data_IF_444731233641
#
_entry.id   IF_444731233641
#
_cell.length_a   1.000
_cell.length_b   1.000
_cell.length_c   1.000
_cell.angle_alpha   90.00
_cell.angle_beta   90.00
_cell.angle_gamma   90.00
#
_symmetry.space_group_name_H-M   'P 1'
#
loop_
_entity.id
_entity.type
_entity.pdbx_description
1 polymer ?
#
# COMPACT_ATOMS: atom_id res chain seq x y z
N UNK A 1 4.76 -6.68 2.50
CA UNK A 1 5.32 -5.45 1.65
C UNK A 1 6.22 -5.92 0.54
N UNK A 2 6.99 -6.19 0.99
CA UNK A 2 8.66 -6.81 0.61
C UNK A 2 8.04 -7.87 -0.04
N UNK A 3 7.16 -8.92 0.18
CA UNK A 3 7.44 -10.49 -0.11
C UNK A 3 6.16 -9.91 -1.59
N UNK A 4 5.24 -8.63 -1.52
CA UNK A 4 4.42 -9.14 -2.67
C UNK A 4 5.47 -8.17 -3.99
N UNK A 5 6.38 -7.47 -3.62
CA UNK A 5 7.57 -7.16 -4.68
C UNK A 5 7.92 -7.64 -4.91
N UNK A 6 8.60 -9.01 -4.86
CA UNK A 6 9.40 -10.16 -4.95
C UNK A 6 8.80 -10.93 -6.05
N UNK A 7 7.36 -11.45 -5.25
CA UNK A 7 6.55 -12.56 -5.91
C UNK A 7 5.82 -11.50 -6.87
N UNK A 8 5.49 -10.56 -7.24
CA UNK A 8 5.01 -10.17 -8.41
C UNK A 8 5.83 -9.87 -9.45
N UNK A 9 7.22 -9.78 -8.83
CA UNK A 9 8.26 -9.49 -10.00
C UNK A 9 8.35 -7.55 -10.39
N UNK A 10 7.96 -7.17 -9.43
CA UNK A 10 8.04 -5.57 -9.82
C UNK A 10 9.12 -5.10 -10.41
N UNK A 11 9.08 -4.25 -11.84
CA UNK A 11 10.68 -3.51 -11.92
C UNK A 11 10.79 -2.69 -11.11
N UNK A 12 12.07 -1.90 -10.91
CA UNK A 12 12.39 -0.98 -10.32
C UNK A 12 11.95 0.47 -10.76
N UNK A 13 11.40 0.42 -12.25
CA UNK A 13 11.18 1.59 -12.58
C UNK A 13 9.59 1.46 -12.65
N UNK A 14 9.03 0.43 -11.98
CA UNK A 14 7.31 0.16 -12.26
C UNK A 14 6.82 1.54 -11.52
N UNK A 15 5.30 2.13 -11.61
CA UNK A 15 4.76 3.14 -11.09
C UNK A 15 3.98 2.59 -9.93
N UNK A 16 3.80 2.34 -8.16
CA UNK A 16 3.32 2.14 -7.37
C UNK A 16 2.20 2.88 -6.77
N UNK A 17 1.47 2.52 -6.57
CA UNK A 17 0.46 3.30 -5.49
C UNK A 17 0.30 1.90 -4.36
N UNK A 18 0.02 2.94 -3.29
CA UNK A 18 -0.21 2.55 -1.84
C UNK A 18 -1.66 3.21 -1.27
N UNK A 19 -2.45 2.36 -1.10
CA UNK A 19 -3.92 3.40 -0.89
C UNK A 19 -3.93 2.64 0.95
N UNK A 20 -3.80 3.48 1.60
CA UNK A 20 -3.76 3.38 2.96
C UNK A 20 -2.54 3.64 3.78
N UNK A 21 -2.22 4.70 4.38
CA UNK A 21 -0.68 4.87 4.71
C UNK A 21 -1.03 4.46 6.61
N UNK A 22 -1.11 3.40 6.90
CA UNK A 22 -1.13 3.14 8.36
C UNK A 22 0.27 2.11 8.61
N UNK A 23 0.18 1.23 9.88
CA UNK A 23 1.23 0.47 9.94
C UNK A 23 2.10 -0.77 8.44
N UNK A 24 0.68 -1.01 7.67
CA UNK A 24 1.70 -1.83 6.63
C UNK A 24 1.98 -0.78 5.14
N UNK A 25 1.08 0.34 5.50
CA UNK A 25 1.32 1.23 4.23
C UNK A 25 2.36 2.33 4.52
N UNK A 26 3.10 2.75 5.55
CA UNK A 26 4.32 3.01 5.58
C UNK A 26 5.21 2.29 5.61
N UNK A 27 5.62 1.19 5.48
CA UNK A 27 6.85 0.36 5.05
C UNK A 27 6.25 0.34 3.08
N UNK A 28 5.56 0.14 2.94
CA UNK A 28 5.12 -0.29 1.19
C UNK A 28 5.35 1.47 0.70
N UNK A 29 5.20 1.75 1.64
CA UNK A 29 5.78 3.43 0.53
C UNK A 29 7.50 3.27 0.89
N UNK A 30 8.07 2.92 1.99
CA UNK A 30 9.49 2.99 2.08
C UNK A 30 10.19 1.59 1.38
N UNK A 31 9.67 0.51 1.05
CA UNK A 31 9.85 -0.57 0.27
C UNK A 31 10.23 -0.41 -1.18
N UNK A 32 8.88 0.22 -1.47
CA UNK A 32 8.65 0.90 -2.84
C UNK A 32 9.64 1.90 -3.47
N UNK A 33 9.63 2.71 -2.91
CA UNK A 33 10.75 3.83 -2.75
C UNK A 33 12.37 3.23 -3.00
N UNK A 34 12.75 2.29 -1.95
CA UNK A 34 13.82 1.59 -2.04
C UNK A 34 14.10 0.77 -3.00
N UNK A 35 13.36 -0.20 -3.41
CA UNK A 35 12.89 -0.73 -4.42
C UNK A 35 13.56 -0.05 -5.92
N UNK A 36 12.83 1.32 -6.10
CA UNK A 36 13.48 2.32 -7.30
C UNK A 36 11.93 2.65 -7.94
N UNK A 37 10.94 1.75 -7.31
CA UNK A 37 9.90 2.69 -7.79
C UNK A 37 9.28 4.31 -7.69
N UNK A 38 8.65 4.40 -9.14
CA UNK A 38 7.94 5.78 -8.58
C UNK A 38 6.88 5.30 -8.10
N UNK A 39 6.50 6.10 -6.91
CA UNK A 39 5.70 5.98 -5.44
C UNK A 39 4.41 6.83 -5.16
N UNK A 40 3.27 6.84 -5.24
CA UNK A 40 1.96 7.43 -5.10
C UNK A 40 1.31 7.08 -3.87
N UNK A 41 0.91 7.75 -2.95
CA UNK A 41 0.16 7.72 -1.91
C UNK A 41 -1.12 8.06 -2.00
N UNK A 42 -2.19 7.32 -2.01
CA UNK A 42 -3.64 7.33 -1.66
C UNK A 42 -3.56 7.86 -0.27
N UNK A 43 -4.04 8.78 0.40
CA UNK A 43 -4.29 9.60 1.40
C UNK A 43 -5.88 9.97 1.41
N UNK A 44 -6.50 10.14 3.06
CA UNK A 44 -7.85 10.59 3.01
C UNK A 44 -7.63 11.78 4.04
N UNK A 45 -6.02 12.66 4.12
CA UNK A 45 -6.34 13.78 4.94
C UNK A 45 -4.86 14.50 4.22
N UNK A 46 -4.81 15.75 3.98
CA UNK A 46 -3.85 16.89 4.04
C UNK A 46 -2.70 16.09 4.89
N UNK A 47 -3.02 16.84 6.29
CA UNK A 47 -2.34 16.19 7.04
C UNK A 47 -1.64 14.96 6.91
N UNK A 48 -1.44 13.97 6.61
CA UNK A 48 -0.84 12.63 6.07
C UNK A 48 -0.37 12.92 4.53
N UNK A 49 -0.39 13.48 3.80
CA UNK A 49 0.11 14.19 2.69
C UNK A 49 1.68 14.05 3.34
N UNK A 50 2.13 15.29 3.92
CA UNK A 50 3.20 15.38 4.42
C UNK A 50 4.08 14.39 4.66
N UNK A 51 3.15 13.67 5.31
CA UNK A 51 3.97 12.09 6.08
C UNK A 51 4.08 11.20 5.16
N UNK A 52 3.26 11.08 4.14
CA UNK A 52 3.43 10.26 3.09
C UNK A 52 5.06 10.17 2.36
N UNK A 53 4.79 11.55 2.19
CA UNK A 53 5.89 12.36 1.37
C UNK A 53 7.59 12.01 2.38
N UNK A 54 7.58 12.39 3.04
CA UNK A 54 8.39 12.04 3.95
C UNK A 54 8.98 10.44 4.15
N UNK A 55 8.18 9.55 4.26
CA UNK A 55 7.81 8.26 4.55
C UNK A 55 8.39 7.85 2.75
N UNK A 56 8.41 7.89 1.93
CA UNK A 56 8.99 7.66 0.65
C UNK A 56 8.05 8.17 -0.87
N UNK A 57 6.85 8.54 -0.58
CA UNK A 57 6.19 8.70 -1.86
C UNK A 57 6.80 9.80 -2.44
N UNK A 58 6.55 9.74 -3.93
CA UNK A 58 6.95 10.90 -5.19
C UNK A 58 5.69 12.16 -5.29
N UNK A 59 4.57 11.35 -4.48
CA UNK A 59 3.62 12.04 -4.51
C UNK A 59 1.79 11.38 -4.15
N UNK A 60 1.24 12.24 -3.82
CA UNK A 60 -0.33 11.95 -2.70
C UNK A 60 -1.51 12.63 -4.14
N UNK A 61 -2.28 11.67 -3.53
CA UNK A 61 -3.52 11.46 -4.54
C UNK A 61 -4.48 11.62 -3.30
N UNK A 62 -5.51 12.33 -3.30
CA UNK A 62 -6.67 12.62 -2.22
C UNK A 62 -7.69 11.55 -2.21
N UNK A 63 -7.65 10.10 -1.76
CA UNK A 63 -8.54 9.22 -2.11
C UNK A 63 -9.99 9.54 -1.49
N UNK A 64 -10.27 10.61 -1.23
CA UNK A 64 -11.75 10.75 -0.27
C UNK A 64 -12.40 11.73 -1.78
N UNK A 65 -11.67 12.19 -2.71
CA UNK A 65 -12.25 12.60 -4.27
C UNK A 65 -12.17 11.38 -5.37
N UNK A 66 -13.21 10.54 -5.55
CA UNK A 66 -13.38 10.23 -6.84
C UNK A 66 -12.59 10.80 -8.18
N UNK A 67 -13.00 11.76 -8.39
CA UNK A 67 -12.24 12.51 -9.73
C UNK A 67 -10.61 12.48 -9.34
N UNK A 68 -9.94 12.79 -8.44
CA UNK A 68 -8.24 13.01 -8.55
C UNK A 68 -7.77 11.08 -8.35
N UNK A 69 -8.93 10.20 -8.17
CA UNK A 69 -8.41 9.09 -8.71
C UNK A 69 -8.50 8.61 -10.20
N UNK A 70 -9.98 9.04 -10.84
CA UNK A 70 -10.32 8.88 -12.10
C UNK A 70 -8.84 10.06 -12.73
N UNK A 71 -8.52 10.90 -12.60
CA UNK A 71 -7.54 11.49 -12.86
C UNK A 71 -6.52 10.76 -13.09
N UNK A 72 -6.07 9.73 -12.53
CA UNK A 72 -4.65 8.46 -12.70
C UNK A 72 -4.92 7.50 -13.46
N UNK A 73 -6.25 7.96 -14.15
CA UNK A 73 -6.93 6.17 -14.46
C UNK A 73 -5.27 5.52 -15.68
N UNK A 74 -5.22 4.62 -16.00
CA UNK A 74 -4.03 4.35 -16.58
C UNK A 74 -2.99 3.77 -16.15
N UNK A 75 -2.41 4.86 -15.26
CA UNK A 75 -0.83 5.31 -14.42
C UNK A 75 -0.43 4.12 -13.99
N UNK A 76 -1.21 2.92 -13.14
CA UNK A 76 -0.52 2.41 -11.99
C UNK A 76 0.51 0.62 -12.73
N UNK A 77 1.34 0.59 -12.56
CA UNK A 77 1.96 -1.29 -12.71
C UNK A 77 1.26 -1.59 -11.57
N UNK A 78 1.19 -1.07 -10.42
CA UNK A 78 0.29 -1.93 -9.27
C UNK A 78 -0.17 -1.07 -8.31
N UNK A 79 -0.95 -1.31 -7.98
CA UNK A 79 -1.46 -1.00 -6.43
C UNK A 79 -1.49 -1.93 -5.47
N UNK A 80 -1.16 -1.41 -4.43
CA UNK A 80 -0.99 -2.24 -3.07
C UNK A 80 -1.95 -1.42 -2.04
N UNK A 81 -3.03 -2.53 -1.68
CA UNK A 81 -4.16 -1.92 -0.82
C UNK A 81 -3.76 -2.35 0.60
N UNK A 82 -3.33 -1.75 1.59
CA UNK A 82 -3.42 -2.13 2.63
C UNK A 82 -4.67 -1.76 3.64
N UNK A 83 -5.76 -1.06 3.46
CA UNK A 83 -7.06 -0.88 4.42
C UNK A 83 -7.49 -2.38 4.57
N UNK A 84 -8.33 -1.63 5.60
CA UNK A 84 -9.36 -2.73 5.86
C UNK A 84 -10.78 -2.45 5.85
N UNK A 85 -11.25 -1.70 4.96
CA UNK A 85 -12.42 -1.02 4.97
C UNK A 85 -12.50 -1.20 3.19
N UNK A 86 -14.31 -1.29 2.77
CA UNK A 86 -14.47 -1.33 1.36
C UNK A 86 -14.49 0.15 0.98
N UNK A 87 -14.09 -0.16 -0.41
CA UNK A 87 -13.55 1.08 -1.37
C UNK A 87 -14.31 1.15 -2.56
N UNK A 88 -14.15 1.78 -3.64
CA UNK A 88 -14.45 1.70 -5.05
C UNK A 88 -13.49 0.92 -5.76
N UNK A 89 -13.47 -0.39 -5.75
CA UNK A 89 -12.49 -1.11 -5.99
C UNK A 89 -12.20 -1.03 -7.56
N UNK A 90 -13.49 -0.47 -8.81
CA UNK A 90 -14.11 -0.27 -9.64
C UNK A 90 -12.91 0.83 -10.43
N UNK A 91 -12.53 1.80 -9.49
CA UNK A 91 -12.31 3.20 -9.70
C UNK A 91 -10.39 2.98 -9.89
N UNK A 92 -10.16 1.82 -8.82
CA UNK A 92 -9.01 1.63 -8.51
C UNK A 92 -8.37 0.65 -9.84
N UNK A 93 -9.29 -0.36 -10.17
CA UNK A 93 -8.82 -0.83 -11.73
C UNK A 93 -8.58 -0.20 -12.16
N UNK A 94 -9.56 1.09 -13.04
CA UNK A 94 -9.48 1.82 -13.53
C UNK A 94 -8.04 3.00 -13.60
N UNK A 95 -7.53 2.88 -12.78
CA UNK A 95 -5.92 3.96 -12.61
C UNK A 95 -4.89 2.86 -13.07
N UNK A 96 -5.04 1.36 -13.29
CA UNK A 96 -4.21 0.67 -13.46
C UNK A 96 -3.62 0.87 -14.70
N UNK A 97 -2.50 0.47 -15.41
CA UNK A 97 -2.03 0.37 -16.79
C UNK A 97 -2.94 -0.70 -16.95
N UNK A 98 -2.73 -1.76 -18.52
CA UNK A 98 -3.15 -2.99 -19.27
C UNK A 98 -1.65 -3.74 -18.41
N UNK A 99 -2.05 -4.64 -18.18
CA UNK A 99 -1.54 -5.93 -17.31
C UNK A 99 -1.00 -5.62 -15.84
N UNK A 100 -1.48 -4.25 -14.96
CA UNK A 100 -1.37 -3.39 -14.06
C UNK A 100 -2.14 -4.51 -12.96
N UNK A 101 -1.42 -4.76 -11.54
CA UNK A 101 -2.41 -5.74 -10.58
C UNK A 101 -2.97 -4.60 -9.51
N UNK A 102 -4.10 -4.76 -9.06
CA UNK A 102 -4.35 -4.29 -7.70
C UNK A 102 -4.17 -5.50 -6.30
N UNK A 103 -3.22 -5.31 -5.56
CA UNK A 103 -3.18 -6.67 -4.44
C UNK A 103 -3.29 -6.05 -3.45
N UNK A 104 -4.20 -7.15 -2.73
CA UNK A 104 -4.60 -6.69 -1.33
C UNK A 104 -3.73 -7.11 -0.52
N UNK A 105 -3.35 -6.94 0.50
CA UNK A 105 -2.55 -6.78 1.84
C UNK A 105 -3.22 -6.26 3.12
N UNK A 106 -4.21 -5.52 3.18
CA UNK A 106 -5.20 -5.25 3.97
C UNK A 106 -6.20 -6.35 3.94
N UNK A 107 -7.06 -6.76 4.98
CA UNK A 107 -8.11 -7.32 5.28
C UNK A 107 -9.57 -6.97 5.34
N UNK A 108 -9.64 -7.00 3.83
CA UNK A 108 -11.35 -6.14 3.49
C UNK A 108 -12.29 -7.37 4.09
N UNK A 109 -13.25 -7.23 4.83
CA UNK A 109 -14.33 -8.41 5.71
C UNK A 109 -15.30 -8.73 4.42
N UNK A 110 -15.55 -7.48 3.59
CA UNK A 110 -16.62 -7.41 3.03
C UNK A 110 -16.19 -8.25 1.21
N UNK A 111 -17.10 -8.54 0.55
CA UNK A 111 -16.89 -9.29 -0.24
C UNK A 111 -16.48 -7.98 -1.74
N UNK A 112 -15.17 -7.88 -2.28
CA UNK A 112 -15.18 -7.14 -3.34
C UNK A 112 -16.13 -6.97 -4.45
N UNK A 113 -16.91 -5.92 -4.88
CA UNK A 113 -17.40 -5.83 -6.00
C UNK A 113 -16.83 -5.63 -7.13
N UNK A 114 -16.16 -6.24 -7.98
CA UNK A 114 -15.28 -6.08 -9.15
C UNK A 114 -15.80 -6.42 -10.80
N UNK A 115 -15.99 -5.67 -11.38
CA UNK A 115 -16.33 -5.07 -12.42
C UNK A 115 -15.41 -6.52 -13.72
N UNK A 116 -16.19 -7.14 -14.00
CA UNK A 116 -15.22 -8.24 -15.17
C UNK A 116 -14.71 -7.20 -16.42
N UNK A 117 -15.45 -6.16 -16.79
CA UNK A 117 -15.33 -5.44 -18.16
C UNK A 117 -13.89 -4.80 -18.12
N UNK A 118 -13.30 -3.91 -17.20
CA UNK A 118 -11.84 -3.39 -16.88
C UNK A 118 -10.39 -4.35 -16.82
N UNK A 119 -11.28 -5.45 -16.43
CA UNK A 119 -10.11 -6.17 -16.30
C UNK A 119 -9.91 -7.47 -17.54
N UNK A 120 -11.09 -7.71 -18.10
CA UNK A 120 -10.89 -8.64 -19.27
C UNK A 120 -9.84 -7.53 -20.53
N UNK A 121 -10.90 -6.39 -20.87
CA UNK A 121 -9.70 -5.47 -22.01
C UNK A 121 -8.46 -5.02 -21.35
N UNK A 122 -8.27 -4.66 -20.17
CA UNK A 122 -6.95 -4.32 -19.74
C UNK A 122 -5.88 -5.14 -19.27
N UNK A 123 -6.38 -6.79 -19.55
CA UNK A 123 -5.97 -7.31 -18.74
C UNK A 123 -5.33 -7.90 -17.54
N UNK A 124 -5.79 -6.89 -16.35
CA UNK A 124 -6.06 -6.61 -15.35
C UNK A 124 -5.85 -7.39 -14.17
N UNK A 125 -5.14 -7.97 -12.96
CA UNK A 125 -5.58 -8.58 -12.12
C UNK A 125 -5.67 -8.20 -11.19
N UNK A 126 -6.26 -9.00 -9.72
CA UNK A 126 -6.65 -8.86 -8.56
C UNK A 126 -6.51 -9.96 -8.16
N UNK A 127 -5.41 -9.50 -6.41
CA UNK A 127 -4.87 -10.66 -6.11
C UNK A 127 -3.94 -10.38 -4.64
N UNK A 128 -3.73 -11.53 -3.64
CA UNK A 128 -3.49 -10.67 -2.79
C UNK A 128 -2.08 -12.14 -2.27
N UNK A 129 -1.27 -11.63 -1.39
CA UNK A 129 -0.17 -12.72 -0.83
C UNK A 129 -0.29 -12.22 0.99
N UNK A 130 -0.11 -13.64 1.59
CA UNK A 130 0.54 -13.77 2.61
C UNK A 130 1.41 -13.41 3.53
N UNK A 131 2.01 -13.26 4.83
CA UNK A 131 3.47 -13.16 4.88
C UNK A 131 4.29 -14.02 4.26
N UNK A 132 5.75 -13.17 3.46
CA UNK A 132 6.67 -14.13 3.48
C UNK A 132 6.93 -15.33 3.79
N UNK A 133 7.96 -16.03 3.32
CA UNK A 133 8.87 -17.58 3.76
C UNK A 133 9.48 -16.59 4.66
N UNK A 134 10.11 -17.74 5.55
CA UNK A 134 11.20 -17.48 6.53
C UNK A 134 12.84 -17.26 5.35
N UNK A 135 13.00 -17.79 4.32
CA UNK A 135 13.69 -17.19 3.34
C UNK A 135 13.28 -15.44 2.93
N UNK A 136 12.16 -15.30 2.43
CA UNK A 136 12.15 -13.80 2.09
C UNK A 136 12.14 -13.40 3.04
N UNK A 137 11.80 -13.32 4.48
CA UNK A 137 11.69 -12.83 5.95
C UNK A 137 13.48 -12.33 5.73
N UNK A 138 14.37 -13.26 5.64
CA UNK A 138 15.82 -13.13 5.71
C UNK A 138 16.12 -11.65 5.03
N UNK A 139 15.69 -12.36 3.47
CA UNK A 139 16.28 -11.28 2.63
C UNK A 139 15.36 -9.91 2.80
N UNK A 140 14.39 -9.68 3.12
CA UNK A 140 14.08 -8.70 3.57
C UNK A 140 14.77 -7.85 4.64
N UNK A 141 14.84 -8.21 5.90
CA UNK A 141 15.58 -7.73 6.51
C UNK A 141 17.28 -7.67 6.41
N UNK A 142 18.15 -8.27 5.40
CA UNK A 142 19.18 -7.66 4.74
C UNK A 142 18.76 -6.42 4.17
N UNK A 143 18.01 -6.25 3.10
CA UNK A 143 17.24 -5.26 2.05
C UNK A 143 17.38 -3.90 3.12
N UNK A 144 16.18 -3.97 3.60
CA UNK A 144 16.14 -3.03 5.32
C UNK A 144 17.36 -2.65 6.00
N UNK A 145 18.23 -3.54 5.71
CA UNK A 145 19.62 -2.84 6.71
C UNK A 145 20.48 -1.78 5.85
N UNK A 146 20.54 -2.57 4.48
CA UNK A 146 21.50 -1.73 3.18
C UNK A 146 20.46 -0.37 2.93
N UNK A 147 19.11 -0.27 3.39
CA UNK A 147 18.49 0.59 2.52
C UNK A 147 18.01 1.60 4.26
N UNK A 148 18.49 1.36 4.74
CA UNK A 148 17.66 2.12 6.21
C UNK A 148 16.20 2.04 6.34
N UNK A 149 15.26 0.64 6.25
CA UNK A 149 14.18 1.07 6.18
C UNK A 149 14.01 0.27 7.74
N UNK A 150 13.78 1.35 8.30
CA UNK A 150 13.08 1.03 9.81
C UNK A 150 11.54 1.30 9.69
N UNK A 151 10.58 0.66 11.03
CA UNK A 151 9.71 1.12 10.85
C UNK A 151 9.20 2.18 11.85
N UNK A 152 8.51 3.27 11.33
CA UNK A 152 7.81 3.80 12.47
C UNK A 152 7.01 3.57 13.66
N UNK A 153 7.51 3.69 15.14
CA UNK A 153 7.11 2.69 16.24
C UNK A 153 6.79 3.71 17.42
N UNK A 154 5.52 3.24 18.29
CA UNK A 154 5.39 3.80 19.12
C UNK A 154 5.69 2.59 20.57
N UNK A 155 6.53 3.58 21.67
CA UNK A 155 6.34 1.90 22.58
C UNK A 155 5.88 2.36 23.75
N UNK A 156 5.27 1.36 24.34
CA UNK A 156 4.43 1.38 25.14
C UNK A 156 4.85 0.59 26.33
N UNK A 157 4.92 0.89 27.95
CA UNK A 157 5.80 -0.60 28.80
C UNK A 157 4.12 -1.76 28.69
N UNK A 158 4.81 -2.92 29.40
CA UNK A 158 3.62 -4.13 29.52
C UNK A 158 2.72 -3.60 29.88
N UNK A 159 2.64 -2.84 31.02
CA UNK A 159 1.85 -3.36 31.93
C UNK A 159 0.63 -1.97 31.36
N UNK A 160 0.82 -1.39 30.57
CA UNK A 160 0.07 -0.69 29.84
C UNK A 160 -0.27 -0.86 28.68
N UNK A 161 -0.14 -2.22 28.40
CA UNK A 161 -1.23 -2.97 26.86
C UNK A 161 -1.79 -2.26 26.79
N UNK A 162 -3.24 -2.38 27.41
CA UNK A 162 -4.67 -1.96 27.55
C UNK A 162 -4.82 -0.28 26.96
N UNK A 163 -4.06 0.59 27.36
CA UNK A 163 -4.00 1.97 26.81
C UNK A 163 -2.93 1.87 25.22
N UNK A 164 -2.42 1.25 25.23
CA UNK A 164 -1.88 1.00 23.63
C UNK A 164 -2.55 0.42 22.80
N UNK A 165 -3.60 -0.43 23.15
CA UNK A 165 -4.33 -0.77 22.36
C UNK A 165 -5.83 0.04 22.50
N UNK A 166 -6.24 0.92 23.01
CA UNK A 166 -6.51 2.34 23.01
C UNK A 166 -6.52 2.81 22.18
N UNK A 167 -5.40 3.17 22.20
CA UNK A 167 -4.46 4.64 21.69
C UNK A 167 -4.84 4.11 19.82
N UNK A 168 -4.42 2.52 19.85
CA UNK A 168 -4.66 1.84 18.47
C UNK A 168 -6.25 2.37 17.91
N UNK A 169 -7.28 1.78 18.80
CA UNK A 169 -8.61 2.22 18.08
C UNK A 169 -8.92 3.53 18.07
N UNK A 170 -8.30 4.26 18.33
CA UNK A 170 -8.79 5.65 18.61
C UNK A 170 -7.96 6.04 17.16
N UNK A 171 -7.49 5.73 16.47
CA UNK A 171 -6.99 5.64 15.25
C UNK A 171 -5.29 6.58 15.54
N UNK A 172 -4.69 7.22 16.36
CA UNK A 172 -3.87 7.60 16.76
C UNK A 172 -2.72 7.27 16.68
N UNK A 173 -2.37 5.66 16.95
CA UNK A 173 -1.19 4.72 16.29
C UNK A 173 -0.86 5.42 15.21
N UNK A 174 0.20 5.22 15.08
CA UNK A 174 1.56 5.65 13.89
C UNK A 174 1.92 4.25 12.91
#
# INVERSE_FOLDING_TARGET
MFNSLVQLNISPTARVGVIGIGGLGHLALKFARAWGCHVTAFTSSESKEKEALELGANETINSRDPEDIKAVAGRFDLLLSTVNVQLDWNTYLEALKPRGRLHMLGVVPESLDLSVVPMLFGQRSVGSSPVGSPATIRNMLEFSSRHNINPVTEHFPMDKVNDAMEHLRQGKAK
#
